data_IF_672529177469
#
_entry.id   IF_672529177469
#
_cell.length_a   1.000
_cell.length_b   1.000
_cell.length_c   1.000
_cell.angle_alpha   90.00
_cell.angle_beta   90.00
_cell.angle_gamma   90.00
#
_symmetry.space_group_name_H-M   'P 1'
#
loop_
_entity.id
_entity.type
_entity.pdbx_description
1 polymer ?
#
# COMPACT_ATOMS: atom_id res chain seq x y z
N UNK A 1 -22.52 16.60 -46.22
CA UNK A 1 -21.35 16.64 -45.40
C UNK A 1 -21.63 16.20 -44.00
N UNK A 2 -22.11 15.67 -43.17
CA UNK A 2 -21.16 14.19 -43.30
C UNK A 2 -21.25 13.25 -41.99
N UNK A 3 -21.30 11.65 -42.30
CA UNK A 3 -22.07 10.72 -41.41
C UNK A 3 -20.63 10.80 -39.88
N UNK A 4 -21.75 11.10 -38.89
CA UNK A 4 -20.38 10.48 -37.29
C UNK A 4 -21.33 11.50 -36.45
N UNK A 5 -22.80 11.81 -36.44
CA UNK A 5 -23.38 11.83 -34.91
C UNK A 5 -24.31 10.62 -34.45
N UNK A 6 -24.54 10.49 -33.42
CA UNK A 6 -24.47 8.99 -32.58
C UNK A 6 -23.65 8.01 -32.26
N UNK A 7 -22.37 8.43 -30.78
CA UNK A 7 -22.33 7.45 -30.25
C UNK A 7 -21.65 8.33 -29.17
N UNK A 8 -22.29 8.13 -27.63
CA UNK A 8 -23.22 7.92 -26.69
C UNK A 8 -23.96 8.53 -25.99
N UNK A 9 -25.10 8.51 -25.58
CA UNK A 9 -26.47 9.47 -25.11
C UNK A 9 -25.56 9.38 -23.38
N UNK A 10 -26.40 10.50 -22.79
CA UNK A 10 -26.01 10.11 -20.93
C UNK A 10 -26.76 9.82 -20.24
N UNK A 11 -26.43 9.22 -18.82
CA UNK A 11 -26.59 9.45 -17.89
C UNK A 11 -25.87 8.41 -16.90
N UNK A 12 -25.69 9.16 -15.70
CA UNK A 12 -25.76 8.86 -14.67
C UNK A 12 -24.16 8.49 -13.99
N UNK A 13 -23.03 8.76 -13.65
CA UNK A 13 -23.13 8.54 -11.88
C UNK A 13 -21.78 9.43 -11.55
N UNK A 14 -22.02 9.27 -10.07
CA UNK A 14 -21.22 10.07 -9.06
C UNK A 14 -21.87 11.48 -8.70
N UNK A 15 -23.22 11.42 -8.03
CA UNK A 15 -23.46 10.39 -6.80
C UNK A 15 -22.60 10.69 -5.75
N UNK A 16 -23.27 11.79 -5.07
CA UNK A 16 -23.48 11.09 -3.45
C UNK A 16 -22.38 11.55 -2.86
N UNK A 17 -21.79 13.02 -2.45
CA UNK A 17 -21.92 13.17 -1.11
C UNK A 17 -22.42 12.33 0.00
N UNK A 18 -21.44 12.19 0.91
CA UNK A 18 -21.34 11.25 2.18
C UNK A 18 -21.89 9.71 1.80
N UNK A 19 -20.42 9.09 1.64
CA UNK A 19 -20.01 7.38 1.91
C UNK A 19 -19.01 7.74 3.20
N UNK A 20 -18.91 8.73 4.09
CA UNK A 20 -18.18 8.83 4.89
C UNK A 20 -19.17 7.90 5.97
N UNK A 21 -19.78 7.02 6.22
CA UNK A 21 -20.45 6.28 6.41
C UNK A 21 -20.84 5.16 6.46
N UNK A 22 -19.95 3.78 6.24
CA UNK A 22 -20.32 2.76 5.99
C UNK A 22 -18.84 1.55 6.46
N UNK A 23 -19.00 0.94 6.99
CA UNK A 23 -18.17 -0.63 7.21
C UNK A 23 -16.83 -0.21 7.66
N UNK A 24 -16.27 -0.01 8.77
CA UNK A 24 -16.74 -0.76 10.03
C UNK A 24 -16.66 -2.91 9.84
N UNK A 25 -15.37 -3.12 10.33
CA UNK A 25 -15.02 -4.04 10.79
C UNK A 25 -15.31 -5.53 11.19
N UNK A 26 -14.83 -6.32 10.29
CA UNK A 26 -14.50 -7.56 10.72
C UNK A 26 -14.00 -8.79 10.56
N UNK A 27 -13.05 -9.27 11.21
CA UNK A 27 -12.39 -10.57 11.46
C UNK A 27 -11.82 -10.52 12.97
N UNK A 28 -12.67 -11.59 14.33
CA UNK A 28 -11.87 -12.14 14.66
C UNK A 28 -12.17 -12.98 15.55
N UNK A 29 -11.69 -14.29 15.02
CA UNK A 29 -11.87 -15.58 16.51
C UNK A 29 -10.54 -16.19 16.52
N UNK A 30 -10.06 -16.63 17.27
CA UNK A 30 -8.63 -17.79 17.08
C UNK A 30 -7.61 -17.42 18.74
N UNK A 31 -8.57 -17.64 19.64
CA UNK A 31 -7.50 -17.62 20.79
C UNK A 31 -8.34 -18.36 21.95
N UNK A 32 -8.23 -20.01 22.21
CA UNK A 32 -8.67 -20.58 22.86
C UNK A 32 -7.57 -21.21 23.38
N UNK A 33 -6.84 -20.44 24.84
CA UNK A 33 -5.54 -21.87 25.05
C UNK A 33 -5.02 -20.94 26.65
N UNK A 34 -5.89 -19.85 27.38
CA UNK A 34 -5.17 -20.16 28.74
C UNK A 34 -6.90 -19.77 29.65
N UNK A 35 -6.83 -20.47 30.49
CA UNK A 35 -8.31 -21.34 31.47
C UNK A 35 -8.43 -19.71 32.06
N UNK A 36 -8.84 -18.60 31.65
CA UNK A 36 -10.05 -17.78 32.07
C UNK A 36 -11.40 -17.66 31.73
N UNK A 37 -11.91 -17.64 32.78
CA UNK A 37 -13.98 -17.48 32.43
C UNK A 37 -14.29 -16.53 30.86
N UNK A 38 -14.49 -17.43 30.01
CA UNK A 38 -14.64 -16.75 28.79
C UNK A 38 -15.26 -15.55 28.43
N UNK A 39 -16.00 -15.01 29.57
CA UNK A 39 -16.96 -13.62 29.35
C UNK A 39 -15.81 -12.51 30.18
N UNK A 40 -14.40 -12.92 30.76
CA UNK A 40 -13.14 -11.73 30.89
C UNK A 40 -12.77 -11.79 29.52
N UNK A 41 -12.61 -12.55 29.01
CA UNK A 41 -11.49 -12.53 27.49
C UNK A 41 -11.81 -11.69 26.50
N UNK A 42 -13.24 -11.39 26.22
CA UNK A 42 -13.97 -10.41 25.25
C UNK A 42 -13.96 -9.06 25.79
N UNK A 43 -14.04 -8.55 27.02
CA UNK A 43 -13.22 -7.29 27.15
C UNK A 43 -12.24 -6.52 26.91
N UNK A 44 -11.18 -7.30 27.10
CA UNK A 44 -10.07 -6.74 27.19
C UNK A 44 -9.11 -6.35 25.13
N UNK A 45 -10.18 -7.50 24.58
CA UNK A 45 -10.06 -7.66 23.04
C UNK A 45 -10.38 -6.61 22.60
N UNK A 46 -11.82 -5.99 22.83
CA UNK A 46 -12.55 -5.19 22.23
C UNK A 46 -12.08 -3.39 23.09
N UNK A 47 -11.43 -3.76 23.92
CA UNK A 47 -10.34 -1.97 24.35
C UNK A 47 -9.32 -1.73 23.60
N UNK A 48 -8.62 -3.02 23.18
CA UNK A 48 -7.46 -2.22 22.28
C UNK A 48 -7.71 -2.20 20.79
N UNK A 49 -8.68 -2.68 20.17
CA UNK A 49 -9.35 -1.92 18.92
C UNK A 49 -10.18 -0.87 18.65
N UNK A 50 -10.42 -0.30 19.84
CA UNK A 50 -11.56 0.41 20.00
C UNK A 50 -10.54 1.73 19.88
N UNK A 51 -8.99 1.56 20.72
CA UNK A 51 -8.29 2.77 20.72
C UNK A 51 -7.63 2.67 19.48
N UNK A 52 -7.25 1.72 18.75
CA UNK A 52 -6.83 1.93 17.65
C UNK A 52 -7.69 2.40 16.29
N UNK A 53 -9.08 2.13 16.47
CA UNK A 53 -9.94 2.76 15.60
C UNK A 53 -10.14 4.18 15.88
N UNK A 54 -10.11 4.72 17.44
CA UNK A 54 -9.93 6.19 17.76
C UNK A 54 -8.84 6.57 17.67
N UNK A 55 -7.57 6.56 17.07
CA UNK A 55 -6.47 6.76 16.81
C UNK A 55 -6.19 7.01 15.20
N UNK A 56 -6.90 6.13 14.66
CA UNK A 56 -7.60 6.34 13.48
C UNK A 56 -8.54 7.04 12.68
N UNK A 57 -8.79 7.27 13.69
CA UNK A 57 -10.50 8.23 13.73
C UNK A 57 -9.27 10.09 14.09
N UNK A 58 -8.26 10.00 13.90
CA UNK A 58 -7.49 11.33 13.60
C UNK A 58 -7.60 11.82 12.54
N UNK A 59 -8.82 13.39 12.45
CA UNK A 59 -8.79 14.21 11.98
C UNK A 59 -7.22 14.84 10.58
N UNK A 60 -7.50 15.30 9.46
CA UNK A 60 -6.15 15.24 8.71
C UNK A 60 -5.42 16.78 9.45
N UNK A 61 -4.64 16.34 9.89
CA UNK A 61 -3.08 17.30 10.75
C UNK A 61 -2.60 16.95 9.82
N UNK A 62 -2.13 18.05 9.30
CA UNK A 62 -0.72 18.36 8.92
C UNK A 62 0.38 17.28 7.79
N UNK A 63 0.68 17.66 6.67
CA UNK A 63 1.32 16.40 5.88
C UNK A 63 1.99 16.00 6.67
N UNK A 64 2.04 14.69 7.55
CA UNK A 64 2.91 13.73 8.04
C UNK A 64 4.27 13.99 7.21
N UNK A 65 5.36 14.11 7.93
CA UNK A 65 6.78 14.28 7.08
C UNK A 65 6.85 12.52 7.35
N UNK A 66 7.62 12.46 6.40
CA UNK A 66 8.25 11.13 5.39
C UNK A 66 9.04 10.49 6.53
N UNK A 67 8.92 9.91 7.02
CA UNK A 67 10.79 9.19 8.06
C UNK A 67 10.56 8.07 7.95
N UNK A 68 11.63 7.82 6.50
CA UNK A 68 11.52 6.17 5.91
C UNK A 68 12.64 5.44 7.13
N UNK A 69 12.93 5.62 8.27
CA UNK A 69 13.42 5.21 9.13
C UNK A 69 12.92 4.47 10.05
N UNK A 70 11.54 4.52 10.11
CA UNK A 70 10.45 3.30 10.99
C UNK A 70 10.17 2.20 10.59
N UNK A 71 10.30 2.38 8.82
CA UNK A 71 10.01 1.23 8.23
C UNK A 71 11.45 0.49 8.13
N UNK A 72 10.86 -0.95 7.99
CA UNK A 72 11.75 -1.53 7.66
C UNK A 72 12.51 -2.24 6.18
N UNK A 73 13.30 -2.88 6.34
CA UNK A 73 13.93 -3.27 4.76
C UNK A 73 12.67 -4.32 4.16
N UNK A 74 12.57 -4.48 3.06
CA UNK A 74 13.12 -3.12 1.77
C UNK A 74 12.46 -1.68 1.87
N UNK A 75 11.02 -1.80 2.64
CA UNK A 75 10.33 -0.23 2.25
C UNK A 75 11.48 0.87 2.71
N UNK A 76 11.76 1.30 3.94
CA UNK A 76 12.92 2.05 3.99
C UNK A 76 13.60 2.65 2.96
N UNK A 77 14.10 1.70 1.96
CA UNK A 77 15.36 1.92 0.78
C UNK A 77 14.59 2.58 0.10
N UNK A 78 13.54 1.94 -0.13
CA UNK A 78 12.30 2.50 -1.38
C UNK A 78 11.98 3.78 -1.64
N UNK A 79 11.90 4.49 -0.23
CA UNK A 79 11.04 5.61 -0.01
C UNK A 79 12.51 6.53 -0.12
N UNK A 80 13.26 6.10 0.59
CA UNK A 80 14.86 6.81 0.35
C UNK A 80 15.26 7.00 -0.57
N UNK A 81 15.08 6.17 -1.70
CA UNK A 81 15.10 6.73 -3.24
C UNK A 81 14.52 7.24 -3.44
N UNK A 82 13.08 7.02 -3.16
CA UNK A 82 12.19 7.91 -4.53
C UNK A 82 12.38 9.49 -3.51
N UNK A 83 12.40 9.79 -2.65
CA UNK A 83 13.13 10.92 -1.65
C UNK A 83 14.13 11.60 -2.20
N UNK A 84 15.32 10.68 -2.92
CA UNK A 84 16.69 11.31 -3.28
C UNK A 84 16.25 11.70 -4.90
N UNK A 85 15.38 10.74 -5.53
CA UNK A 85 15.10 11.45 -6.58
C UNK A 85 13.99 12.69 -7.28
N UNK A 86 13.52 13.15 -6.03
CA UNK A 86 12.63 13.96 -5.61
C UNK A 86 12.99 15.19 -5.44
N UNK A 87 13.72 15.24 -4.87
CA UNK A 87 14.72 16.27 -4.34
C UNK A 87 15.95 16.63 -5.49
N UNK A 88 16.34 15.39 -6.46
CA UNK A 88 17.35 15.44 -7.18
C UNK A 88 16.22 16.79 -8.56
N UNK A 89 15.02 16.09 -8.73
CA UNK A 89 14.14 16.97 -9.66
C UNK A 89 13.71 18.46 -9.16
N UNK A 90 13.64 18.56 -7.75
CA UNK A 90 13.88 19.77 -7.47
C UNK A 90 14.94 20.97 -7.47
N UNK A 91 16.25 20.07 -7.49
CA UNK A 91 17.30 21.07 -7.81
C UNK A 91 17.65 21.00 -9.15
N UNK A 92 16.88 20.56 -10.66
CA UNK A 92 17.27 20.51 -11.51
C UNK A 92 16.22 21.64 -11.99
N UNK A 93 15.23 21.82 -11.65
CA UNK A 93 13.71 22.66 -11.35
C UNK A 93 14.65 24.09 -10.83
N UNK A 94 14.98 24.12 -9.97
CA UNK A 94 15.59 25.66 -9.10
C UNK A 94 16.62 26.19 -10.31
N UNK A 95 17.06 25.12 -11.46
CA UNK A 95 18.13 26.08 -11.85
C UNK A 95 17.87 26.30 -13.26
N UNK A 96 16.28 26.32 -13.48
CA UNK A 96 15.50 26.97 -14.43
C UNK A 96 15.80 28.25 -14.32
N UNK A 97 15.53 29.23 -15.53
CA UNK A 97 15.39 30.46 -15.48
C UNK A 97 13.92 31.02 -14.88
N UNK A 98 13.14 32.26 -14.29
CA UNK A 98 12.10 32.79 -13.86
C UNK A 98 11.39 32.74 -15.72
N UNK A 99 10.49 31.86 -15.46
CA UNK A 99 9.52 32.00 -16.28
C UNK A 99 8.42 31.30 -16.42
N UNK A 100 7.59 30.94 -17.35
CA UNK A 100 5.94 30.49 -17.48
C UNK A 100 6.64 28.95 -17.36
N UNK A 101 7.88 28.77 -18.29
CA UNK A 101 8.38 27.19 -18.18
C UNK A 101 8.50 26.63 -16.29
N UNK A 102 9.19 27.67 -15.79
CA UNK A 102 9.61 27.18 -14.47
C UNK A 102 8.56 27.09 -13.69
N UNK A 103 7.42 27.82 -13.94
CA UNK A 103 5.88 27.57 -12.93
C UNK A 103 5.46 26.37 -13.20
N UNK A 104 5.32 25.84 -14.53
CA UNK A 104 5.04 24.92 -14.74
C UNK A 104 5.70 24.11 -14.14
N UNK A 105 6.82 23.17 -14.44
CA UNK A 105 7.67 22.47 -13.99
C UNK A 105 7.80 22.30 -12.73
N UNK A 106 7.12 23.63 -11.98
CA UNK A 106 7.14 23.40 -9.98
C UNK A 106 5.53 22.91 -9.77
N UNK A 107 4.37 23.37 -10.94
CA UNK A 107 3.48 22.88 -10.05
C UNK A 107 3.51 21.29 -10.63
N UNK A 108 4.25 20.26 -11.84
CA UNK A 108 4.43 19.26 -11.80
C UNK A 108 5.15 18.75 -10.67
N UNK A 109 5.91 19.29 -10.10
CA UNK A 109 7.09 18.98 -8.99
C UNK A 109 5.88 18.87 -7.73
N UNK A 110 4.94 19.26 -7.14
CA UNK A 110 3.95 19.39 -6.50
C UNK A 110 3.39 18.45 -5.82
N UNK A 111 3.12 18.09 -7.70
CA UNK A 111 2.58 17.30 -7.93
C UNK A 111 2.91 15.37 -7.88
N UNK A 112 3.87 15.62 -8.16
CA UNK A 112 5.03 14.55 -7.73
C UNK A 112 5.83 14.47 -5.98
N UNK A 113 5.18 15.52 -5.59
CA UNK A 113 5.35 15.46 -3.70
C UNK A 113 4.24 14.74 -3.28
N UNK A 114 2.92 14.69 -3.94
CA UNK A 114 1.78 14.26 -3.38
C UNK A 114 2.24 13.03 -3.57
N UNK A 115 2.48 12.29 -5.40
CA UNK A 115 2.73 11.32 -5.06
C UNK A 115 3.65 10.13 -3.91
N UNK A 116 4.64 11.04 -3.94
CA UNK A 116 5.42 10.61 -3.33
C UNK A 116 5.08 10.03 -1.48
N UNK A 117 4.21 11.18 -0.86
CA UNK A 117 3.37 11.15 -0.06
C UNK A 117 2.26 9.20 -0.15
N UNK A 118 1.85 9.15 -1.35
CA UNK A 118 0.97 7.62 -1.96
C UNK A 118 1.90 7.09 -1.70
N UNK A 119 3.14 6.85 -2.07
CA UNK A 119 4.40 5.81 -2.15
C UNK A 119 4.73 5.83 -0.65
N UNK A 120 4.67 6.55 0.94
CA UNK A 120 5.12 6.15 1.45
C UNK A 120 4.01 5.97 2.89
N UNK A 121 2.51 5.81 2.13
CA UNK A 121 1.49 5.32 2.75
C UNK A 121 1.48 3.86 2.67
N UNK A 122 1.94 3.22 1.33
CA UNK A 122 2.10 1.89 0.20
C UNK A 122 3.03 1.24 1.22
N UNK A 123 4.05 1.73 1.54
CA UNK A 123 5.19 1.26 2.27
C UNK A 123 4.86 0.85 4.05
N UNK A 124 4.26 2.16 3.87
CA UNK A 124 3.99 1.80 5.86
C UNK A 124 3.09 0.51 5.67
N UNK A 125 2.11 0.51 4.96
CA UNK A 125 1.34 -0.99 4.65
C UNK A 125 1.99 -2.07 4.07
N UNK A 126 2.73 -1.78 3.42
CA UNK A 126 4.11 -3.15 2.72
C UNK A 126 4.78 -3.37 4.11
N UNK A 127 5.30 -2.58 4.95
CA UNK A 127 5.89 -2.92 6.51
C UNK A 127 4.82 -3.94 7.48
N UNK A 128 3.46 -3.10 7.50
CA UNK A 128 2.46 -3.93 8.44
C UNK A 128 2.35 -5.29 7.96
N UNK A 129 1.93 -5.76 6.28
CA UNK A 129 2.55 -6.93 5.72
C UNK A 129 3.33 -8.27 6.03
N UNK A 130 4.50 -7.08 5.83
CA UNK A 130 5.46 -8.25 6.27
C UNK A 130 5.45 -8.42 7.89
N UNK A 131 5.10 -7.39 8.79
CA UNK A 131 4.95 -7.53 10.45
C UNK A 131 4.29 -8.45 10.68
N UNK A 132 2.49 -8.84 10.02
CA UNK A 132 1.54 -9.49 10.00
C UNK A 132 2.23 -11.11 9.61
N UNK A 133 2.89 -10.81 8.58
CA UNK A 133 3.58 -12.82 8.32
C UNK A 133 4.35 -12.90 8.91
N UNK A 134 5.65 -11.77 9.41
CA UNK A 134 6.15 -12.16 11.13
C UNK A 134 5.70 -13.06 11.83
N UNK A 135 4.65 -12.33 12.02
CA UNK A 135 3.70 -12.78 13.45
C UNK A 135 2.94 -14.06 13.51
N UNK A 136 2.50 -14.78 11.91
CA UNK A 136 1.94 -15.92 11.72
C UNK A 136 3.01 -16.83 11.96
N UNK A 137 4.39 -16.64 11.61
CA UNK A 137 5.81 -17.49 11.96
C UNK A 137 4.96 -18.64 10.99
N UNK A 138 5.07 -18.46 9.63
CA UNK A 138 5.32 -19.81 8.93
C UNK A 138 6.01 -21.08 8.77
N UNK A 139 7.29 -20.72 9.23
CA UNK A 139 8.22 -21.41 9.57
C UNK A 139 7.72 -22.33 10.74
N UNK A 140 7.42 -22.13 12.33
CA UNK A 140 6.49 -22.13 12.98
C UNK A 140 5.23 -23.55 12.92
N UNK A 141 4.52 -22.79 11.79
CA UNK A 141 3.44 -23.32 11.43
C UNK A 141 3.63 -24.40 10.66
N UNK A 142 5.09 -24.73 9.52
CA UNK A 142 5.40 -25.42 9.05
C UNK A 142 6.25 -26.80 10.10
N UNK A 143 6.49 -26.26 10.72
CA UNK A 143 7.34 -27.52 12.00
C UNK A 143 5.84 -27.85 12.67
N UNK A 144 5.04 -27.15 13.06
CA UNK A 144 3.74 -27.78 13.30
C UNK A 144 3.02 -28.69 12.94
N UNK A 145 2.45 -28.51 11.70
CA UNK A 145 2.44 -29.16 10.22
C UNK A 145 3.25 -30.38 10.09
N UNK A 146 4.13 -30.36 10.48
CA UNK A 146 5.14 -31.88 10.24
C UNK A 146 4.83 -32.74 11.17
N UNK A 147 4.53 -31.78 12.78
CA UNK A 147 4.20 -33.12 14.22
C UNK A 147 2.82 -33.58 13.90
N UNK A 148 2.31 -32.93 13.33
CA UNK A 148 1.02 -33.20 13.48
C UNK A 148 0.45 -34.58 12.13
N UNK A 149 0.95 -34.45 11.45
CA UNK A 149 1.05 -35.31 10.26
C UNK A 149 1.98 -36.87 10.87
N UNK A 150 2.88 -36.74 11.32
CA UNK A 150 3.85 -37.45 12.43
C UNK A 150 2.91 -38.31 13.00
N UNK A 151 2.15 -37.58 13.86
CA UNK A 151 1.17 -38.19 14.79
C UNK A 151 -0.07 -38.96 14.34
N UNK A 152 -0.35 -38.38 13.45
CA UNK A 152 -1.79 -38.48 12.96
C UNK A 152 -1.92 -39.95 12.78
N UNK A 153 -0.18 -40.62 11.71
CA UNK A 153 -0.37 -41.89 11.11
C UNK A 153 -0.92 -42.44 10.31
N UNK A 154 -1.39 -43.71 10.02
CA UNK A 154 -2.35 -44.35 9.23
C UNK A 154 -4.00 -43.83 9.58
N UNK A 155 -4.13 -43.36 10.52
CA UNK A 155 -5.53 -43.67 10.71
C UNK A 155 -5.95 -41.80 11.64
N UNK A 156 -5.99 -41.18 11.05
CA UNK A 156 -5.91 -39.76 11.93
C UNK A 156 -7.60 -39.62 12.66
N UNK A 157 -7.55 -38.73 14.14
CA UNK A 157 -8.63 -38.77 14.93
C UNK A 157 -9.54 -37.45 14.29
N UNK A 158 -10.77 -37.17 13.67
CA UNK A 158 -11.51 -36.08 13.60
C UNK A 158 -10.91 -34.81 14.07
N UNK A 159 -10.43 -34.98 15.27
CA UNK A 159 -9.60 -33.83 15.88
C UNK A 159 -8.72 -33.10 14.97
N UNK A 160 -7.74 -34.26 15.12
CA UNK A 160 -5.97 -34.27 14.20
C UNK A 160 -6.70 -33.74 12.59
N UNK A 161 -7.92 -34.07 12.19
CA UNK A 161 -7.56 -34.13 10.86
C UNK A 161 -8.05 -32.39 10.78
N UNK A 162 -8.78 -31.93 11.82
CA UNK A 162 -9.43 -30.47 11.89
C UNK A 162 -8.18 -29.70 12.30
N UNK A 163 -6.60 -30.23 13.00
CA UNK A 163 -6.25 -29.39 13.20
C UNK A 163 -5.20 -29.18 12.08
N UNK A 164 -4.88 -30.27 11.18
CA UNK A 164 -3.45 -30.40 9.76
C UNK A 164 -4.71 -29.07 9.07
N UNK A 165 -5.68 -29.12 8.71
CA UNK A 165 -6.31 -28.27 7.66
C UNK A 165 -6.63 -27.09 8.36
N UNK A 166 -6.41 -26.76 9.45
CA UNK A 166 -6.43 -25.37 10.26
C UNK A 166 -5.01 -24.48 9.92
N UNK A 167 -3.98 -25.74 10.07
CA UNK A 167 -2.66 -24.75 9.79
C UNK A 167 -2.21 -24.82 8.61
N UNK A 168 -2.66 -25.63 7.63
CA UNK A 168 -2.70 -25.34 6.04
C UNK A 168 -3.10 -24.12 6.04
N UNK A 169 -4.41 -23.99 6.56
CA UNK A 169 -4.97 -22.65 5.50
C UNK A 169 -4.11 -21.66 6.14
N UNK A 170 -3.44 -21.92 7.62
CA UNK A 170 -2.97 -20.50 8.13
C UNK A 170 -1.83 -20.18 7.34
N UNK A 171 -1.43 -21.12 6.90
CA UNK A 171 0.19 -21.46 6.21
C UNK A 171 -0.26 -20.95 4.40
N UNK A 172 -1.27 -21.48 3.80
CA UNK A 172 -1.40 -20.79 2.97
C UNK A 172 -2.19 -18.97 2.65
N UNK A 173 -2.46 -18.67 3.74
CA UNK A 173 -2.93 -17.12 4.15
C UNK A 173 -1.60 -16.69 4.36
N UNK A 174 -0.54 -16.75 5.11
CA UNK A 174 0.67 -16.35 5.29
C UNK A 174 1.65 -16.40 3.93
N UNK A 175 1.04 -17.34 2.54
CA UNK A 175 2.09 -17.21 1.47
C UNK A 175 0.85 -16.28 0.45
N UNK A 176 -0.21 -16.00 0.82
CA UNK A 176 -0.99 -14.89 -0.24
C UNK A 176 -0.50 -14.09 0.27
N UNK A 177 -0.41 -13.27 1.42
CA UNK A 177 0.42 -12.04 1.95
C UNK A 177 1.52 -12.22 2.00
N UNK A 178 2.68 -13.04 1.77
CA UNK A 178 3.42 -12.95 1.20
C UNK A 178 4.03 -12.33 -0.37
N UNK A 179 3.43 -13.02 -1.29
CA UNK A 179 3.09 -12.99 -2.32
C UNK A 179 2.71 -11.34 -2.63
N UNK A 180 2.24 -10.82 -1.86
CA UNK A 180 1.43 -9.20 -2.28
C UNK A 180 2.31 -8.35 -1.81
N UNK A 181 3.09 -8.52 -0.55
CA UNK A 181 3.97 -7.94 0.10
C UNK A 181 5.35 -7.73 -1.14
N UNK A 182 5.15 -8.67 -2.03
CA UNK A 182 6.83 -8.79 -2.96
C UNK A 182 6.04 -8.34 -4.21
N UNK A 183 4.82 -7.96 -4.49
CA UNK A 183 4.14 -7.28 -5.50
C UNK A 183 3.92 -6.07 -5.26
N UNK A 184 3.86 -5.68 -4.03
CA UNK A 184 3.20 -4.39 -3.88
C UNK A 184 5.20 -3.51 -3.78
N UNK A 185 6.40 -4.22 -3.53
CA UNK A 185 7.47 -3.56 -3.31
C UNK A 185 7.81 -3.38 -4.63
N UNK A 186 7.84 -4.74 -5.55
CA UNK A 186 8.31 -4.40 -6.97
C UNK A 186 7.36 -3.42 -7.78
N UNK A 187 6.56 -3.10 -7.33
CA UNK A 187 5.47 -1.95 -8.39
C UNK A 187 6.00 -0.74 -7.57
N UNK A 188 6.80 -0.39 -6.62
CA UNK A 188 7.21 0.64 -5.72
C UNK A 188 8.88 0.41 -6.76
N UNK A 189 9.57 -0.49 -6.87
CA UNK A 189 10.55 -0.28 -7.64
C UNK A 189 10.17 0.68 -8.98
N UNK A 190 9.34 -0.31 -9.70
CA UNK A 190 8.84 0.17 -10.97
C UNK A 190 8.37 1.65 -10.81
N UNK A 191 7.73 1.95 -9.85
CA UNK A 191 7.64 3.86 -9.79
C UNK A 191 9.34 4.13 -9.57
N UNK A 192 9.48 3.85 -8.74
CA UNK A 192 10.96 4.62 -8.68
C UNK A 192 12.33 4.67 -9.62
N UNK A 193 12.24 3.53 -10.44
CA UNK A 193 12.50 3.52 -11.86
C UNK A 193 12.03 4.63 -12.90
N UNK A 194 10.57 4.84 -12.63
CA UNK A 194 10.15 6.09 -13.65
C UNK A 194 10.60 7.85 -13.00
N UNK A 195 10.56 7.61 -11.82
CA UNK A 195 10.92 8.93 -10.99
C UNK A 195 12.53 9.11 -11.66
N UNK A 196 13.21 8.68 -11.93
CA UNK A 196 14.68 8.70 -11.81
C UNK A 196 14.34 8.69 -14.15
N UNK A 197 13.66 8.21 -14.10
CA UNK A 197 13.45 8.44 -15.94
C UNK A 197 13.04 10.53 -15.71
N UNK A 198 12.28 10.41 -15.03
CA UNK A 198 11.76 11.84 -14.89
C UNK A 198 12.69 13.02 -14.64
N UNK A 199 13.39 12.60 -13.93
CA UNK A 199 14.60 13.43 -13.20
C UNK A 199 16.02 13.78 -14.44
N UNK A 200 15.31 12.41 -15.56
CA UNK A 200 16.65 12.51 -16.62
C UNK A 200 16.05 13.70 -17.82
N UNK A 201 14.59 13.47 -17.93
CA UNK A 201 13.57 14.14 -18.93
C UNK A 201 13.71 15.18 -18.50
N UNK A 202 13.58 15.90 -17.14
CA UNK A 202 13.49 17.52 -16.52
C UNK A 202 14.81 17.83 -16.75
N UNK A 203 16.07 17.34 -16.86
CA UNK A 203 16.88 17.53 -17.36
C UNK A 203 17.58 17.74 -18.67
N UNK A 204 16.54 17.13 -19.45
CA UNK A 204 16.70 17.24 -20.69
C UNK A 204 15.86 18.84 -21.34
N UNK A 205 14.90 18.94 -20.83
CA UNK A 205 13.85 19.72 -20.49
C UNK A 205 14.37 21.40 -20.52
N UNK A 206 15.41 21.48 -19.63
CA UNK A 206 16.46 22.30 -18.79
C UNK A 206 17.21 22.78 -19.93
N UNK A 207 17.86 21.63 -20.67
CA UNK A 207 18.98 21.33 -22.12
C UNK A 207 17.96 22.46 -23.29
N UNK A 208 16.53 22.36 -23.07
CA UNK A 208 15.55 22.64 -24.67
C UNK A 208 15.64 21.40 -25.49
N UNK A 209 16.29 20.03 -25.34
CA UNK A 209 16.10 19.20 -26.01
C UNK A 209 14.56 17.67 -25.86
N UNK A 210 13.51 18.28 -25.00
CA UNK A 210 12.18 18.09 -25.08
C UNK A 210 11.44 18.82 -24.46
N UNK A 211 10.44 17.95 -25.00
CA UNK A 211 9.11 19.12 -24.41
C UNK A 211 8.08 18.83 -23.27
N UNK A 212 7.51 20.03 -22.70
CA UNK A 212 7.41 20.06 -21.68
C UNK A 212 5.72 19.70 -21.67
N UNK A 213 5.02 19.63 -22.49
CA UNK A 213 3.70 18.91 -22.47
C UNK A 213 3.79 17.36 -22.37
N UNK A 214 4.74 16.56 -22.70
CA UNK A 214 5.26 15.09 -22.47
C UNK A 214 5.65 15.22 -21.39
N UNK A 215 6.47 16.03 -20.78
CA UNK A 215 7.00 15.92 -19.31
C UNK A 215 5.70 15.79 -18.30
N UNK A 216 4.91 16.31 -18.38
CA UNK A 216 3.93 16.75 -17.78
C UNK A 216 2.44 15.64 -17.79
N UNK A 217 2.70 14.66 -18.94
CA UNK A 217 1.84 13.59 -19.19
C UNK A 217 2.50 12.58 -17.72
N UNK A 218 3.60 12.51 -18.20
CA UNK A 218 4.75 11.29 -17.70
C UNK A 218 4.26 11.38 -16.01
N UNK A 219 4.58 12.87 -15.34
CA UNK A 219 4.24 13.07 -14.16
C UNK A 219 2.45 12.42 -13.75
N UNK A 220 1.77 12.74 -14.47
CA UNK A 220 0.41 12.64 -14.35
C UNK A 220 -0.06 11.30 -14.39
N UNK A 221 0.77 10.54 -15.35
CA UNK A 221 0.85 8.69 -15.19
C UNK A 221 1.33 8.21 -14.04
N UNK A 222 2.49 8.83 -13.63
CA UNK A 222 2.94 8.12 -12.24
C UNK A 222 2.04 7.94 -10.93
N UNK A 223 1.51 9.71 -10.84
CA UNK A 223 0.78 9.63 -9.77
C UNK A 223 -0.78 8.70 -10.01
N UNK A 224 -1.10 9.16 -10.90
CA UNK A 224 -2.50 7.96 -11.39
C UNK A 224 -1.72 6.58 -10.75
N UNK A 225 -0.56 6.05 -11.31
CA UNK A 225 -0.23 4.52 -10.98
C UNK A 225 0.32 4.48 -9.41
N UNK A 226 0.22 5.25 -8.93
CA UNK A 226 0.37 5.64 -6.88
C UNK A 226 -0.41 5.17 -6.57
N UNK A 227 -2.14 6.26 -6.95
CA UNK A 227 -2.98 6.22 -5.95
C UNK A 227 -3.67 4.84 -6.59
N UNK A 228 -3.58 4.31 -7.71
CA UNK A 228 -4.20 3.10 -8.02
C UNK A 228 -4.02 1.96 -7.33
N UNK A 229 -1.92 1.61 -6.73
CA UNK A 229 -1.77 0.90 -6.20
C UNK A 229 -2.21 1.13 -3.67
N UNK A 230 -2.35 2.43 -3.79
CA UNK A 230 -2.98 2.75 -2.49
C UNK A 230 -3.87 2.05 -2.40
N UNK A 231 -4.79 2.66 -3.43
CA UNK A 231 -6.30 1.31 -3.21
C UNK A 231 -6.68 0.32 -3.84
N UNK A 232 -5.74 -0.24 -4.61
CA UNK A 232 -5.38 -1.89 -4.80
C UNK A 232 -5.23 -2.28 -3.24
N UNK A 233 -4.57 -1.46 -2.27
CA UNK A 233 -3.86 -1.88 -0.87
C UNK A 233 -4.93 -1.75 0.47
N UNK A 234 -5.50 -0.99 -0.12
CA UNK A 234 -6.80 -0.76 0.69
C UNK A 234 -8.05 -1.51 0.71
N UNK A 235 -8.72 -1.57 -0.57
CA UNK A 235 -9.78 -2.40 -1.24
C UNK A 235 -10.00 -3.98 -0.54
N UNK A 236 -8.59 -4.59 -0.18
CA UNK A 236 -8.31 -5.73 0.10
C UNK A 236 -8.08 -5.95 1.88
N UNK A 237 -7.76 -5.24 2.66
CA UNK A 237 -8.20 -4.61 3.90
C UNK A 237 -9.29 -4.16 4.16
N UNK A 238 -10.66 -4.56 4.44
CA UNK A 238 -11.59 -4.55 4.50
C UNK A 238 -11.29 -4.50 6.26
N UNK A 239 -11.20 -3.49 6.55
CA UNK A 239 -10.66 -3.41 7.93
C UNK A 239 -12.04 -3.70 8.95
#
# INVERSE_FOLDING_TARGET
MGVRDRFFTPQTAKAILSWRIAVGAGVAVGTALLGLPVMAAVGVGIATYAASVLVAMRSPSERSSIDPFVLSEPWRRLIQQAQGSGRKLRSTIDGVDDGPLKQQLVTIADQLDHGLQEAWEIAKRGDDLDETIRHLDPTRLRSKLDTLRAEAGDAPSADTATAIASVEQQLATAERLRQRSVDTADSLRATQTRLDELVARASEVRVGMSDTDTYARDIDDLVIQLEALHQALEETNPG
#
